data_IF_758307167393
#
_entry.id   IF_758307167393
#
_cell.length_a   1.000
_cell.length_b   1.000
_cell.length_c   1.000
_cell.angle_alpha   90.00
_cell.angle_beta   90.00
_cell.angle_gamma   90.00
#
_symmetry.space_group_name_H-M   'P 1'
#
loop_
_entity.id
_entity.type
_entity.pdbx_description
1 polymer ?
#
# COMPACT_ATOMS: atom_id res chain seq x y z
N UNK A 1 -31.75 0.26 0.98
CA UNK A 1 -30.99 1.56 -0.11
C UNK A 1 -29.94 1.35 0.40
N UNK A 2 -28.53 0.89 -0.47
CA UNK A 2 -27.65 1.36 -0.35
C UNK A 2 -27.09 2.95 -0.45
N UNK A 3 -26.69 3.71 0.49
CA UNK A 3 -26.44 5.38 0.31
C UNK A 3 -24.85 5.46 -1.08
N UNK A 4 -24.68 4.74 -0.38
CA UNK A 4 -22.89 4.43 -1.30
C UNK A 4 -23.12 4.45 -2.65
N UNK A 5 -24.56 3.74 -3.39
CA UNK A 5 -24.84 3.60 -4.81
C UNK A 5 -25.28 4.66 -5.47
N UNK A 6 -25.28 5.85 -4.83
CA UNK A 6 -26.11 6.79 -5.75
C UNK A 6 -25.48 8.36 -5.19
N UNK A 7 -25.57 9.52 -5.97
CA UNK A 7 -24.79 10.65 -5.77
C UNK A 7 -25.42 11.38 -4.34
N UNK A 8 -24.77 12.09 -3.80
CA UNK A 8 -25.14 12.79 -2.25
C UNK A 8 -25.53 13.49 -2.74
N UNK A 9 -26.94 14.01 -2.33
CA UNK A 9 -27.51 15.48 -2.13
C UNK A 9 -27.21 16.96 -1.08
N UNK A 10 -26.23 15.85 -0.46
CA UNK A 10 -25.34 17.17 0.57
C UNK A 10 -24.73 18.21 0.17
N UNK A 11 -25.05 19.73 0.60
CA UNK A 11 -23.55 20.54 0.04
C UNK A 11 -22.06 19.78 -0.71
N UNK A 12 -21.88 20.40 -1.87
CA UNK A 12 -20.72 20.21 -2.27
C UNK A 12 -20.55 18.34 -2.45
N UNK A 13 -21.93 17.19 -2.81
CA UNK A 13 -21.64 16.03 -2.44
C UNK A 13 -20.54 15.63 -1.28
N UNK A 14 -20.85 16.20 0.00
CA UNK A 14 -20.25 15.65 1.43
C UNK A 14 -21.24 14.67 1.23
N UNK A 15 -20.35 13.60 1.80
CA UNK A 15 -20.83 12.01 2.59
C UNK A 15 -21.66 12.26 3.51
N UNK A 16 -22.82 11.82 3.59
CA UNK A 16 -23.66 11.65 4.47
C UNK A 16 -23.29 10.41 5.42
N UNK A 17 -22.50 11.00 6.60
CA UNK A 17 -22.25 9.85 7.59
C UNK A 17 -23.40 9.32 8.43
N UNK A 18 -24.26 10.05 8.39
CA UNK A 18 -25.05 9.29 9.16
C UNK A 18 -26.03 8.79 8.80
N UNK A 19 -26.03 8.17 7.40
CA UNK A 19 -26.42 7.05 6.68
C UNK A 19 -26.01 6.31 6.01
N UNK A 20 -24.43 6.43 6.21
CA UNK A 20 -23.66 5.52 6.07
C UNK A 20 -23.36 4.23 7.35
N UNK A 21 -23.31 3.18 7.19
CA UNK A 21 -23.43 1.83 8.13
C UNK A 21 -22.06 0.62 7.51
N UNK A 22 -21.51 0.34 8.17
CA UNK A 22 -20.49 -0.69 8.27
C UNK A 22 -20.90 -1.70 6.70
N UNK A 23 -22.25 -1.75 6.76
CA UNK A 23 -22.63 -3.24 5.89
C UNK A 23 -23.25 -2.96 4.63
N UNK A 24 -22.57 -1.15 4.30
CA UNK A 24 -22.87 -1.04 3.17
C UNK A 24 -22.01 -1.08 2.17
N UNK A 25 -20.33 -0.96 2.83
CA UNK A 25 -19.16 -1.06 1.90
C UNK A 25 -18.92 -1.97 1.14
N UNK A 26 -18.85 -3.40 1.47
CA UNK A 26 -18.72 -4.40 1.00
C UNK A 26 -19.86 -4.37 -0.29
N UNK A 27 -21.11 -4.62 -0.10
CA UNK A 27 -21.72 -4.95 -1.13
C UNK A 27 -21.90 -3.46 -2.24
N UNK A 28 -21.57 -2.01 -2.06
CA UNK A 28 -21.08 -1.12 -2.61
C UNK A 28 -20.00 -1.45 -3.42
N UNK A 29 -18.99 -1.83 -3.27
CA UNK A 29 -17.40 -1.96 -3.56
C UNK A 29 -17.76 -2.53 -4.60
N UNK A 30 -18.11 -3.73 -4.01
CA UNK A 30 -18.28 -4.85 -5.45
C UNK A 30 -19.06 -4.35 -6.62
N UNK A 31 -20.20 -3.47 -6.08
CA UNK A 31 -21.19 -3.38 -7.32
C UNK A 31 -20.72 -2.52 -7.75
N UNK A 32 -19.98 -1.34 -7.45
CA UNK A 32 -19.04 -0.53 -8.12
C UNK A 32 -18.11 -0.74 -8.65
N UNK A 33 -17.34 -1.94 -8.48
CA UNK A 33 -16.50 -2.36 -9.53
C UNK A 33 -17.25 -3.15 -10.85
N UNK A 34 -18.24 -3.92 -10.53
CA UNK A 34 -18.84 -4.19 -11.52
C UNK A 34 -19.27 -3.51 -12.80
N UNK A 35 -19.69 -2.19 -11.96
CA UNK A 35 -19.60 -0.94 -12.55
C UNK A 35 -18.99 -0.43 -13.35
N UNK A 36 -17.45 -0.66 -13.25
CA UNK A 36 -16.01 -0.24 -13.48
C UNK A 36 -15.68 -0.52 -14.62
N UNK A 37 -15.68 -2.23 -14.82
CA UNK A 37 -15.70 -3.09 -15.17
C UNK A 37 -16.35 -3.08 -16.62
N UNK A 38 -18.17 -2.66 -16.31
CA UNK A 38 -18.81 -2.12 -17.74
C UNK A 38 -18.35 -0.95 -18.21
N UNK A 39 -17.85 0.28 -17.65
CA UNK A 39 -17.09 1.35 -18.27
C UNK A 39 -16.08 0.95 -19.13
N UNK A 40 -14.81 0.04 -18.65
CA UNK A 40 -13.68 0.03 -18.98
C UNK A 40 -14.29 -1.20 -20.28
N UNK A 41 -15.48 -1.76 -20.52
CA UNK A 41 -15.53 -2.73 -21.44
C UNK A 41 -15.96 -1.70 -22.32
N UNK A 42 -16.88 -0.83 -22.56
CA UNK A 42 -17.12 0.34 -23.04
C UNK A 42 -16.38 0.75 -23.92
N UNK A 43 -15.30 1.15 -23.63
CA UNK A 43 -13.85 1.77 -23.90
C UNK A 43 -13.12 0.68 -25.01
N UNK A 44 -12.64 -0.83 -24.06
CA UNK A 44 -12.00 -1.41 -25.32
C UNK A 44 -12.57 -1.86 -26.40
N UNK A 45 -14.06 -1.93 -26.01
CA UNK A 45 -15.16 -2.32 -27.19
C UNK A 45 -15.97 -1.39 -28.76
N UNK A 46 -15.42 0.35 -28.07
CA UNK A 46 -15.53 1.14 -28.59
C UNK A 46 -15.28 0.84 -30.29
N UNK A 47 -16.07 0.83 -31.46
CA UNK A 47 -15.64 0.42 -32.74
C UNK A 47 -14.90 1.96 -33.71
N UNK A 48 -15.15 2.92 -32.87
CA UNK A 48 -13.99 4.47 -33.50
C UNK A 48 -12.53 3.77 -33.13
N UNK A 49 -12.14 4.96 -33.94
CA UNK A 49 -10.50 5.01 -33.99
C UNK A 49 -10.00 5.24 -32.19
N UNK A 50 -9.16 5.21 -31.54
CA UNK A 50 -8.85 5.13 -30.68
C UNK A 50 -8.66 6.49 -30.36
N UNK A 51 -8.89 8.04 -29.54
CA UNK A 51 -8.90 9.44 -29.64
C UNK A 51 -8.53 9.69 -28.14
N UNK A 52 -7.97 10.65 -27.57
CA UNK A 52 -8.18 11.33 -26.44
C UNK A 52 -9.47 11.26 -25.40
N UNK A 53 -10.40 11.48 -26.40
CA UNK A 53 -11.39 11.21 -25.72
C UNK A 53 -12.25 10.14 -25.85
N UNK A 54 -12.21 9.03 -26.40
CA UNK A 54 -12.77 8.24 -25.92
C UNK A 54 -12.43 7.35 -25.80
N UNK A 55 -10.98 6.94 -24.95
CA UNK A 55 -9.84 6.23 -24.32
C UNK A 55 -9.57 7.14 -22.91
N UNK A 56 -8.82 7.82 -23.24
CA UNK A 56 -8.03 8.40 -21.67
C UNK A 56 -9.09 9.09 -20.92
N UNK A 57 -9.66 9.91 -21.82
CA UNK A 57 -10.55 11.03 -20.64
C UNK A 57 -11.87 9.82 -20.28
N UNK A 58 -12.04 8.89 -21.35
CA UNK A 58 -13.50 7.88 -21.11
C UNK A 58 -12.73 7.23 -19.13
N UNK A 59 -12.11 7.08 -19.41
CA UNK A 59 -10.45 5.79 -18.52
C UNK A 59 -10.63 6.34 -17.34
N UNK A 60 -10.73 8.09 -17.20
CA UNK A 60 -10.22 9.05 -16.00
C UNK A 60 -11.65 8.82 -15.25
N UNK A 61 -12.53 9.10 -16.16
CA UNK A 61 -14.11 8.95 -15.66
C UNK A 61 -14.91 7.49 -14.86
N UNK A 62 -14.06 6.58 -15.31
CA UNK A 62 -14.04 5.06 -15.01
C UNK A 62 -14.06 5.11 -14.01
N UNK A 63 -15.11 4.04 -12.51
CA UNK A 63 -15.15 4.36 -11.69
C UNK A 63 -14.47 5.40 -10.50
N UNK A 64 -15.04 6.41 -10.74
CA UNK A 64 -14.94 7.45 -10.09
C UNK A 64 -16.10 7.75 -9.12
N UNK A 65 -17.36 6.79 -8.88
CA UNK A 65 -18.03 6.84 -7.54
C UNK A 65 -17.14 5.64 -6.76
N UNK A 66 -16.64 4.33 -7.58
CA UNK A 66 -15.89 3.33 -7.00
C UNK A 66 -14.89 3.88 -5.72
N UNK A 67 -14.01 5.32 -6.53
CA UNK A 67 -13.10 6.06 -5.94
C UNK A 67 -13.37 6.99 -4.41
N UNK A 68 -14.46 7.20 -5.02
CA UNK A 68 -15.17 8.40 -3.82
C UNK A 68 -15.41 6.89 -2.59
N UNK A 69 -16.11 6.08 -2.69
CA UNK A 69 -16.55 5.19 -1.70
C UNK A 69 -14.95 4.66 -0.76
N UNK A 70 -14.43 4.34 -1.73
CA UNK A 70 -13.25 3.74 -1.17
C UNK A 70 -12.56 4.89 -0.35
N UNK A 71 -12.65 6.23 -0.70
CA UNK A 71 -11.42 7.37 -0.17
C UNK A 71 -12.40 7.42 1.17
N UNK A 72 -13.77 7.20 1.34
CA UNK A 72 -14.62 7.53 2.61
C UNK A 72 -13.83 5.97 3.30
N UNK A 73 -14.46 5.15 3.24
CA UNK A 73 -13.64 3.51 3.99
C UNK A 73 -12.54 3.93 4.18
N UNK A 74 -11.90 4.10 3.41
CA UNK A 74 -9.82 4.29 3.85
C UNK A 74 -9.82 5.37 5.24
N UNK A 75 -10.58 6.38 4.90
CA UNK A 75 -10.56 7.79 5.81
C UNK A 75 -11.27 7.16 7.22
N UNK A 76 -12.39 6.75 7.37
CA UNK A 76 -12.82 6.47 8.42
C UNK A 76 -12.01 5.52 9.01
N UNK A 77 -11.44 4.48 8.33
CA UNK A 77 -10.39 3.49 8.58
C UNK A 77 -9.43 3.66 9.37
N UNK A 78 -9.01 5.35 9.12
CA UNK A 78 -7.82 6.04 9.62
C UNK A 78 -8.21 6.72 10.50
N UNK A 79 -9.25 7.36 10.70
CA UNK A 79 -9.55 8.16 11.76
C UNK A 79 -10.58 7.87 13.05
N UNK A 80 -11.84 6.62 12.33
CA UNK A 80 -12.54 5.99 13.73
C UNK A 80 -13.06 5.07 13.36
N UNK A 81 -11.51 4.25 13.38
CA UNK A 81 -11.47 2.56 13.20
C UNK A 81 -12.27 1.41 13.95
N UNK A 82 -12.32 0.60 13.82
CA UNK A 82 -13.32 -0.62 14.68
C UNK A 82 -12.67 -1.76 14.22
N UNK A 83 -12.74 -2.74 14.69
CA UNK A 83 -12.32 -4.53 14.55
C UNK A 83 -13.41 -4.56 12.94
N UNK A 84 -14.35 -4.36 12.98
CA UNK A 84 -15.38 -4.48 11.45
C UNK A 84 -14.92 -3.55 10.43
N UNK A 85 -14.52 -2.29 10.98
CA UNK A 85 -14.26 -1.80 9.59
C UNK A 85 -12.71 -2.14 9.12
N UNK A 86 -11.89 -3.03 10.09
CA UNK A 86 -10.49 -3.03 9.57
C UNK A 86 -10.69 -4.20 8.46
N UNK A 87 -11.66 -4.92 8.89
CA UNK A 87 -12.11 -6.28 8.45
C UNK A 87 -12.56 -6.16 6.91
N UNK A 88 -13.46 -5.01 7.20
CA UNK A 88 -14.14 -4.62 5.84
C UNK A 88 -12.70 -3.88 5.04
N UNK A 89 -12.24 -3.07 5.53
CA UNK A 89 -10.99 -2.67 4.60
C UNK A 89 -9.67 -3.88 3.99
N UNK A 90 -9.88 -4.74 4.69
CA UNK A 90 -8.70 -5.64 4.65
C UNK A 90 -9.47 -6.20 3.05
N UNK A 91 -10.71 -6.89 2.95
CA UNK A 91 -11.22 -7.39 1.92
C UNK A 91 -11.65 -6.76 1.33
N UNK A 92 -11.67 -5.28 1.21
CA UNK A 92 -11.93 -4.55 -0.21
C UNK A 92 -10.34 -4.13 -0.36
N UNK A 93 -9.60 -4.27 0.38
CA UNK A 93 -8.09 -3.36 -0.24
C UNK A 93 -7.95 -4.79 -1.50
N UNK A 94 -8.51 -6.47 -0.99
CA UNK A 94 -8.36 -7.46 -1.69
C UNK A 94 -9.11 -7.40 -3.34
N UNK A 95 -10.44 -6.96 -3.19
CA UNK A 95 -10.91 -6.83 -3.92
C UNK A 95 -10.74 -5.47 -5.55
N UNK A 96 -9.77 -4.70 -4.27
CA UNK A 96 -9.53 -3.06 -5.34
C UNK A 96 -8.26 -3.88 -6.36
N UNK A 97 -7.12 -4.24 -5.41
CA UNK A 97 -6.07 -4.68 -5.90
C UNK A 97 -6.37 -5.74 -6.80
N UNK A 98 -7.35 -6.82 -7.27
CA UNK A 98 -7.69 -7.28 -8.18
C UNK A 98 -8.11 -7.08 -9.26
N UNK A 99 -9.17 -5.96 -9.16
CA UNK A 99 -9.58 -5.40 -10.60
C UNK A 99 -8.68 -4.24 -10.76
N UNK A 100 -8.15 -3.52 -9.83
CA UNK A 100 -6.18 -2.75 -10.41
C UNK A 100 -6.07 -4.14 -11.52
N UNK A 101 -5.52 -4.72 -10.66
CA UNK A 101 -4.98 -5.80 -11.56
C UNK A 101 -5.29 -6.41 -13.02
N UNK A 102 -6.33 -6.55 -12.91
CA UNK A 102 -7.31 -6.64 -14.44
C UNK A 102 -7.31 -5.39 -15.38
N UNK A 103 -7.15 -4.10 -14.83
CA UNK A 103 -7.45 -2.62 -15.38
C UNK A 103 -5.95 -3.01 -16.42
N UNK A 104 -5.01 -2.99 -15.46
CA UNK A 104 -3.63 -2.93 -15.73
C UNK A 104 -3.07 -3.96 -16.86
N UNK A 105 -3.74 -5.17 -16.59
CA UNK A 105 -3.60 -6.46 -17.84
C UNK A 105 -4.18 -6.34 -18.67
N UNK A 106 -5.56 -5.35 -19.13
CA UNK A 106 -6.40 -5.35 -20.23
C UNK A 106 -4.89 -5.17 -21.02
N UNK A 107 -5.52 -6.61 -22.37
CA UNK A 107 -3.96 -5.95 -23.25
C UNK A 107 -5.50 -4.70 -24.58
N UNK A 108 -6.34 -5.22 -24.53
CA UNK A 108 -7.10 -4.06 -25.55
C UNK A 108 -7.23 -2.56 -24.94
N UNK A 109 -7.35 -2.47 -23.77
CA UNK A 109 -7.14 -1.50 -23.19
C UNK A 109 -5.90 -0.64 -23.58
N UNK A 110 -4.92 -1.58 -23.53
CA UNK A 110 -3.42 -1.19 -23.44
C UNK A 110 -3.34 -0.59 -24.91
N UNK A 111 -3.82 -1.20 -25.49
CA UNK A 111 -3.64 -0.96 -27.01
C UNK A 111 -4.33 0.00 -27.54
N UNK A 112 -5.56 0.79 -27.09
CA UNK A 112 -6.34 1.81 -27.18
C UNK A 112 -4.96 3.13 -26.45
N UNK A 113 -4.64 3.01 -25.44
CA UNK A 113 -3.77 4.01 -24.78
C UNK A 113 -2.50 3.90 -25.39
N UNK A 114 -1.74 2.85 -25.97
CA UNK A 114 -0.67 2.82 -26.74
C UNK A 114 -0.80 3.63 -28.17
N UNK A 115 -2.07 3.56 -28.64
CA UNK A 115 -2.28 3.59 -30.47
C UNK A 115 -2.31 5.59 -29.90
N UNK A 116 -3.28 5.85 -29.07
CA UNK A 116 -3.28 7.56 -28.18
C UNK A 116 -2.32 7.94 -28.13
N UNK A 117 -1.11 7.23 -27.57
CA UNK A 117 -0.17 7.55 -27.41
C UNK A 117 0.90 7.56 -28.02
N UNK A 118 1.29 7.07 -29.12
CA UNK A 118 1.96 7.34 -30.41
C UNK A 118 1.47 8.00 -31.16
N UNK A 119 0.48 8.24 -31.02
CA UNK A 119 -0.33 9.34 -32.32
C UNK A 119 -0.14 10.55 -32.17
N UNK A 120 0.35 10.86 -30.86
CA UNK A 120 0.33 11.85 -30.31
C UNK A 120 1.93 12.36 -29.68
N UNK A 121 2.77 11.35 -30.33
CA UNK A 121 4.09 11.79 -30.14
C UNK A 121 4.73 13.34 -30.80
N UNK A 122 4.72 14.16 -30.03
CA UNK A 122 5.91 15.00 -31.12
C UNK A 122 4.57 15.94 -31.48
N UNK A 123 3.30 15.88 -31.77
CA UNK A 123 2.14 16.95 -31.69
C UNK A 123 1.76 17.78 -30.85
N UNK A 124 0.99 18.51 -31.39
CA UNK A 124 0.61 20.25 -30.16
C UNK A 124 -0.61 20.10 -30.31
N UNK A 125 -1.27 18.96 -30.48
CA UNK A 125 -2.62 18.75 -30.73
C UNK A 125 -3.28 18.30 -29.14
N UNK A 126 -2.98 18.37 -28.05
CA UNK A 126 -3.22 17.93 -27.00
C UNK A 126 -3.27 19.18 -25.98
N UNK A 127 -3.57 19.54 -24.64
CA UNK A 127 -2.75 20.36 -23.87
C UNK A 127 -1.96 20.14 -23.45
N UNK A 128 -1.08 20.80 -22.24
CA UNK A 128 -0.12 20.41 -21.43
C UNK A 128 -0.96 19.17 -20.17
N UNK A 129 -2.07 19.33 -19.39
CA UNK A 129 -2.75 18.44 -19.21
C UNK A 129 -3.38 16.76 -19.23
N UNK A 130 -3.57 17.08 -20.53
CA UNK A 130 -4.01 15.58 -21.41
C UNK A 130 -2.98 15.47 -21.61
N UNK A 131 -1.92 15.59 -22.02
CA UNK A 131 -0.38 15.61 -22.51
C UNK A 131 0.26 14.52 -21.10
N UNK A 132 0.07 15.26 -20.05
CA UNK A 132 0.47 14.50 -18.63
C UNK A 132 0.14 13.33 -18.72
N UNK A 133 -1.66 13.55 -18.63
CA UNK A 133 -2.28 12.44 -18.31
C UNK A 133 -2.62 11.24 -18.96
N UNK A 134 -2.01 11.27 -20.42
CA UNK A 134 -1.95 10.36 -21.55
C UNK A 134 -0.25 9.07 -21.19
N UNK A 135 0.67 10.77 -21.05
CA UNK A 135 1.74 9.78 -20.53
C UNK A 135 2.17 9.41 -19.33
N UNK A 136 1.02 9.45 -18.30
CA UNK A 136 1.16 8.73 -16.93
C UNK A 136 0.47 7.62 -17.29
N UNK A 137 -0.82 7.33 -17.79
CA UNK A 137 -1.32 6.17 -18.08
C UNK A 137 -0.79 5.22 -19.09
N UNK A 138 0.13 5.72 -19.94
CA UNK A 138 1.05 4.46 -20.68
C UNK A 138 1.86 4.48 -20.08
N UNK A 139 2.95 4.98 -19.48
CA UNK A 139 3.97 4.80 -18.37
C UNK A 139 3.04 3.67 -17.31
N UNK A 140 2.20 4.07 -17.21
CA UNK A 140 2.02 3.01 -15.59
C UNK A 140 1.52 1.55 -16.42
N UNK A 141 0.77 1.59 -17.65
CA UNK A 141 0.43 -0.06 -18.34
C UNK A 141 2.08 -0.41 -18.57
N UNK A 142 3.15 0.36 -19.05
CA UNK A 142 4.70 -0.18 -19.57
C UNK A 142 5.15 -0.74 -18.21
N UNK A 143 4.74 -0.02 -17.01
CA UNK A 143 5.72 -0.16 -15.60
C UNK A 143 5.18 -1.88 -15.17
N UNK A 144 3.53 -1.65 -15.43
CA UNK A 144 2.89 -3.38 -15.45
C UNK A 144 2.95 -4.35 -16.46
N UNK A 145 4.11 -4.14 -17.29
CA UNK A 145 4.47 -4.86 -18.07
C UNK A 145 3.67 -5.26 -19.41
N UNK A 146 2.97 -4.25 -19.66
CA UNK A 146 2.00 -4.49 -21.17
C UNK A 146 2.38 -4.53 -22.20
N UNK A 147 3.67 -4.07 -22.41
CA UNK A 147 4.71 -4.07 -23.73
C UNK A 147 5.40 -5.90 -23.78
N UNK A 148 5.03 -6.20 -22.29
CA UNK A 148 5.97 -7.84 -22.37
C UNK A 148 5.36 -8.80 -23.28
N UNK A 149 6.02 -9.69 -23.74
CA UNK A 149 5.37 -11.21 -24.38
C UNK A 149 5.58 -11.90 -24.18
N UNK A 150 4.95 -13.26 -24.73
CA UNK A 150 5.07 -14.58 -23.99
C UNK A 150 5.85 -14.79 -22.75
N UNK A 151 6.78 -15.61 -22.44
CA UNK A 151 7.78 -16.18 -21.60
C UNK A 151 7.74 -14.97 -20.28
N UNK A 152 8.17 -13.78 -21.29
CA UNK A 152 8.19 -13.02 -20.25
C UNK A 152 7.50 -12.07 -19.55
N UNK A 153 6.35 -11.86 -19.93
CA UNK A 153 5.01 -11.70 -19.31
C UNK A 153 4.47 -13.07 -18.19
N UNK A 154 4.50 -14.17 -18.52
CA UNK A 154 4.49 -14.99 -17.77
C UNK A 154 5.11 -14.56 -16.67
N UNK A 155 6.60 -14.62 -16.35
CA UNK A 155 7.45 -14.50 -15.26
C UNK A 155 7.25 -13.24 -14.85
N UNK A 156 6.92 -11.97 -15.44
CA UNK A 156 6.76 -10.87 -14.87
C UNK A 156 5.42 -11.27 -13.87
N UNK A 157 4.15 -11.84 -14.16
CA UNK A 157 3.15 -11.82 -13.35
C UNK A 157 3.75 -12.70 -12.13
N UNK A 158 4.06 -14.18 -12.49
CA UNK A 158 4.84 -14.81 -11.24
C UNK A 158 5.78 -13.83 -10.39
N UNK A 159 6.50 -12.65 -10.72
CA UNK A 159 7.31 -12.33 -10.06
C UNK A 159 6.33 -11.34 -9.50
N UNK A 160 5.12 -10.86 -9.55
CA UNK A 160 4.89 -10.07 -8.80
C UNK A 160 3.75 -10.36 -8.19
N UNK A 161 2.93 -11.65 -8.08
CA UNK A 161 2.52 -12.77 -7.53
C UNK A 161 3.38 -12.83 -5.92
N UNK A 162 4.57 -13.55 -6.44
CA UNK A 162 5.39 -13.72 -5.25
C UNK A 162 5.58 -12.20 -4.50
N UNK A 163 6.68 -11.27 -4.81
CA UNK A 163 6.44 -9.79 -4.02
C UNK A 163 5.46 -9.60 -3.42
N UNK A 164 4.30 -9.61 -3.96
CA UNK A 164 3.30 -9.79 -2.95
C UNK A 164 2.96 -10.02 -1.69
N UNK A 165 3.11 -11.28 -2.04
CA UNK A 165 2.91 -12.75 -0.66
C UNK A 165 4.21 -12.45 0.00
N UNK A 166 5.68 -12.25 -0.79
CA UNK A 166 6.39 -12.15 0.24
C UNK A 166 6.23 -10.81 1.11
N UNK A 167 5.68 -9.60 0.82
CA UNK A 167 5.75 -8.44 1.19
C UNK A 167 4.89 -8.37 2.71
N UNK A 168 3.92 -9.33 2.17
CA UNK A 168 2.82 -9.24 3.31
C UNK A 168 3.43 -10.07 4.43
N UNK A 169 4.00 -11.68 4.41
CA UNK A 169 4.74 -12.26 5.12
C UNK A 169 5.85 -11.05 6.16
N UNK A 170 6.66 -10.87 5.49
CA UNK A 170 7.94 -9.87 5.96
C UNK A 170 7.34 -8.79 7.44
N UNK A 171 5.99 -8.00 6.85
CA UNK A 171 5.06 -7.28 7.84
C UNK A 171 4.45 -8.23 8.75
N UNK A 172 3.88 -9.37 8.50
CA UNK A 172 3.05 -10.03 9.45
C UNK A 172 4.35 -10.50 10.61
N UNK A 173 5.47 -11.11 9.94
CA UNK A 173 6.52 -11.46 10.48
C UNK A 173 7.25 -10.50 11.86
N UNK A 174 7.33 -8.87 11.25
CA UNK A 174 7.59 -8.03 12.01
C UNK A 174 6.62 -7.55 13.11
N UNK A 175 5.00 -7.90 12.94
CA UNK A 175 4.21 -7.27 13.67
C UNK A 175 3.90 -8.62 14.99
N UNK A 176 4.46 -9.82 14.36
CA UNK A 176 4.69 -10.64 15.47
C UNK A 176 5.58 -10.61 15.98
N UNK A 177 7.39 -10.68 15.84
CA UNK A 177 8.02 -10.48 16.42
C UNK A 177 8.19 -9.71 17.60
N UNK A 178 7.68 -8.20 17.36
CA UNK A 178 7.17 -7.07 17.94
C UNK A 178 5.94 -7.36 19.21
N UNK A 179 5.15 -8.67 19.12
CA UNK A 179 4.23 -8.57 19.88
C UNK A 179 4.69 -10.04 20.74
N UNK A 180 5.10 -10.57 20.32
CA UNK A 180 5.84 -11.65 21.40
C UNK A 180 6.98 -11.27 22.10
N UNK A 181 7.61 -9.89 21.97
CA UNK A 181 8.65 -9.73 22.70
C UNK A 181 8.09 -8.77 23.89
N UNK A 182 7.96 -9.01 25.51
CA UNK A 182 7.44 -9.18 26.38
C UNK A 182 9.06 -8.52 27.05
N UNK A 183 9.25 -7.28 28.20
CA UNK A 183 9.91 -7.17 28.89
C UNK A 183 8.87 -6.73 30.28
N UNK A 184 8.95 -7.99 31.11
CA UNK A 184 8.55 -8.04 32.41
C UNK A 184 9.21 -7.65 33.51
N UNK A 185 8.78 -7.03 34.44
CA UNK A 185 9.49 -6.31 35.43
C UNK A 185 8.61 -6.68 37.27
N UNK A 186 9.13 -6.57 37.81
CA UNK A 186 9.19 -7.33 38.99
C UNK A 186 9.08 -6.40 40.50
N UNK A 187 10.46 -6.09 40.28
CA UNK A 187 11.47 -5.45 40.78
C UNK A 187 11.25 -3.69 40.61
N UNK A 188 10.60 -2.83 41.74
CA UNK A 188 10.62 -1.23 41.54
C UNK A 188 12.30 -0.83 41.30
N UNK A 189 13.17 -1.16 41.63
CA UNK A 189 14.39 -0.73 41.55
C UNK A 189 14.61 -0.79 40.32
N UNK A 190 13.67 -1.57 39.19
CA UNK A 190 13.97 -1.05 37.89
C UNK A 190 13.78 -0.45 37.12
N UNK A 191 12.62 0.33 37.77
CA UNK A 191 12.17 1.72 37.38
C UNK A 191 12.41 2.97 37.56
N UNK A 192 13.54 3.01 37.94
CA UNK A 192 14.40 4.24 38.40
C UNK A 192 14.71 4.95 37.12
N UNK A 193 14.16 6.48 37.11
CA UNK A 193 14.36 7.15 35.63
C UNK A 193 13.49 7.75 35.38
N UNK A 194 12.28 6.24 35.23
CA UNK A 194 10.89 6.70 34.36
C UNK A 194 10.08 7.68 34.98
N UNK A 195 9.60 8.63 34.08
CA UNK A 195 8.77 9.54 34.00
C UNK A 195 7.23 8.53 34.73
N UNK A 196 6.52 8.82 35.56
CA UNK A 196 5.17 8.17 35.94
C UNK A 196 4.38 8.11 35.28
N UNK A 197 4.03 8.70 34.04
CA UNK A 197 3.14 8.24 33.11
C UNK A 197 3.75 7.08 32.13
N UNK A 198 4.91 6.58 32.19
CA UNK A 198 5.98 5.55 31.67
C UNK A 198 5.09 4.41 32.73
N UNK A 199 5.77 4.60 33.93
CA UNK A 199 5.33 3.44 35.04
C UNK A 199 3.90 3.12 34.99
N UNK A 200 3.02 4.50 34.80
CA UNK A 200 1.87 4.24 35.40
C UNK A 200 1.45 3.04 33.49
N UNK A 201 1.89 3.41 32.26
CA UNK A 201 1.60 3.06 31.25
C UNK A 201 1.68 1.10 31.14
N UNK A 202 2.86 0.83 31.56
CA UNK A 202 3.48 0.21 31.57
C UNK A 202 2.94 -0.83 32.59
N UNK A 203 2.51 -0.49 33.91
CA UNK A 203 1.81 -1.12 34.67
C UNK A 203 0.21 -1.79 34.47
N UNK A 204 -0.19 -1.10 33.66
CA UNK A 204 -1.99 -1.13 32.53
C UNK A 204 -1.40 -1.98 31.81
N UNK A 205 -0.84 -1.87 30.97
CA UNK A 205 0.06 -3.08 29.86
C UNK A 205 0.20 -4.47 30.60
N UNK A 206 0.75 -4.67 31.80
CA UNK A 206 1.21 -5.76 32.86
C UNK A 206 -0.58 -6.07 32.86
N UNK A 207 -1.27 -5.22 33.33
CA UNK A 207 -2.45 -5.54 34.16
C UNK A 207 -3.09 -6.12 32.93
N UNK A 208 -3.56 -5.76 31.69
CA UNK A 208 -4.17 -5.79 30.65
C UNK A 208 -3.74 -7.39 29.83
N UNK A 209 -2.69 -7.61 30.24
CA UNK A 209 -1.60 -8.97 29.94
C UNK A 209 -1.92 -10.25 31.22
N UNK A 210 -2.38 -9.72 32.09
CA UNK A 210 -2.87 -10.47 33.45
C UNK A 210 -1.71 -10.68 34.26
N UNK A 211 -0.79 -9.82 33.98
CA UNK A 211 0.57 -9.90 34.82
C UNK A 211 1.17 -8.96 36.19
N UNK A 212 1.43 -9.12 37.43
CA UNK A 212 1.95 -8.59 38.40
C UNK A 212 3.10 -7.42 38.04
N UNK A 213 2.55 -6.79 38.26
CA UNK A 213 4.44 -5.39 37.75
C UNK A 213 3.91 -4.54 36.36
N UNK A 214 5.50 -4.74 35.84
CA UNK A 214 4.99 -3.72 35.00
C UNK A 214 5.69 -4.56 33.46
N UNK A 215 4.96 -4.25 32.24
CA UNK A 215 5.29 -4.69 31.24
C UNK A 215 5.52 -3.26 29.75
N UNK A 216 6.87 -3.81 29.56
CA UNK A 216 7.65 -3.04 28.39
C UNK A 216 7.88 -3.96 27.02
N UNK A 217 7.40 -3.38 26.13
CA UNK A 217 6.58 -3.97 24.69
C UNK A 217 7.72 -3.66 23.44
N UNK A 218 8.11 -3.80 22.02
CA UNK A 218 9.00 -3.34 21.26
C UNK A 218 8.45 -2.33 20.50
N UNK A 219 6.62 -2.15 21.04
CA UNK A 219 5.95 -1.31 20.41
C UNK A 219 6.82 0.37 20.86
N UNK A 220 6.35 1.13 19.69
CA UNK A 220 7.17 2.89 20.00
C UNK A 220 6.68 3.19 21.13
N UNK A 221 5.78 3.45 21.55
CA UNK A 221 5.02 3.96 22.91
C UNK A 221 5.63 3.82 24.08
N UNK A 222 6.40 2.36 23.96
CA UNK A 222 6.69 1.93 25.17
C UNK A 222 7.97 1.58 25.12
N UNK A 223 9.05 0.69 24.29
CA UNK A 223 10.13 1.19 23.57
C UNK A 223 11.10 2.88 24.04
N UNK A 224 10.66 3.69 22.97
CA UNK A 224 11.24 4.47 23.47
C UNK A 224 11.13 5.52 24.53
N UNK A 225 10.30 5.30 25.60
CA UNK A 225 10.21 6.14 27.20
C UNK A 225 11.86 5.27 27.53
N UNK A 226 11.15 4.04 27.94
CA UNK A 226 12.33 3.28 28.65
C UNK A 226 13.53 3.53 28.19
N UNK A 227 13.82 3.47 26.83
CA UNK A 227 15.43 3.84 26.24
C UNK A 227 15.48 5.18 26.96
N UNK A 228 14.93 6.26 26.62
CA UNK A 228 15.46 7.42 26.89
C UNK A 228 15.36 8.22 28.24
N UNK A 229 14.67 7.70 29.44
CA UNK A 229 14.63 7.71 30.97
C UNK A 229 14.74 6.53 31.62
N UNK A 230 14.72 5.48 30.97
CA UNK A 230 15.57 4.62 32.14
C UNK A 230 17.25 4.49 32.30
N UNK A 231 17.23 4.75 33.96
CA UNK A 231 18.89 4.53 34.73
C UNK A 231 19.37 3.63 33.96
N UNK A 232 18.93 2.62 34.39
CA UNK A 232 19.26 0.86 34.00
C UNK A 232 19.67 0.62 32.98
N UNK A 233 21.30 0.91 32.90
CA UNK A 233 21.73 0.44 31.55
C UNK A 233 21.24 -0.82 30.83
N UNK A 234 21.32 -2.24 32.17
CA UNK A 234 20.69 -3.31 31.22
C UNK A 234 19.92 -3.17 30.87
N UNK A 235 18.58 -2.21 31.30
CA UNK A 235 17.47 -2.66 30.26
C UNK A 235 17.43 -2.16 29.19
N UNK A 236 18.20 -0.91 29.06
CA UNK A 236 18.20 -0.47 27.66
C UNK A 236 18.85 -1.26 26.46
N UNK A 237 20.26 -1.95 27.60
CA UNK A 237 20.51 -3.08 26.17
C UNK A 237 19.52 -4.26 25.87
N UNK A 238 19.13 -4.32 26.57
CA UNK A 238 17.99 -5.75 26.55
C UNK A 238 17.06 -5.46 25.54
N UNK A 239 16.54 -4.21 25.62
CA UNK A 239 15.37 -4.13 24.87
C UNK A 239 15.69 -3.36 23.69
N UNK A 240 17.08 -2.59 23.52
CA UNK A 240 17.95 -2.38 22.44
C UNK A 240 17.96 -3.70 21.41
N UNK A 241 18.43 -4.45 22.31
CA UNK A 241 18.84 -5.89 21.30
C UNK A 241 17.94 -6.70 21.16
N UNK A 242 16.66 -6.56 21.55
CA UNK A 242 15.71 -7.14 21.01
C UNK A 242 14.86 -6.78 19.69
N UNK A 243 14.88 -4.98 19.99
CA UNK A 243 14.52 -3.96 18.83
C UNK A 243 15.52 -4.56 17.39
N UNK A 244 17.18 -4.53 17.67
CA UNK A 244 17.64 -4.34 16.33
C UNK A 244 17.60 -6.00 15.58
N UNK A 245 17.18 -7.06 16.53
CA UNK A 245 17.66 -8.39 15.92
C UNK A 245 16.15 -8.95 15.95
N UNK A 246 15.24 -8.09 15.99
CA UNK A 246 13.87 -8.15 15.55
C UNK A 246 13.71 -9.09 13.98
N UNK A 247 13.53 -10.47 14.47
CA UNK A 247 12.88 -10.93 12.71
C UNK A 247 14.61 -11.18 11.98
N UNK A 248 15.73 -11.45 13.18
CA UNK A 248 16.94 -11.97 12.82
C UNK A 248 17.47 -13.00 13.70
N UNK A 249 16.37 -13.73 13.98
CA UNK A 249 16.70 -14.71 14.96
C UNK A 249 16.43 -16.10 14.85
N UNK A 250 16.53 -16.37 13.83
CA UNK A 250 16.77 -18.05 13.10
C UNK A 250 15.29 -18.56 13.73
N UNK A 251 14.33 -17.40 13.64
CA UNK A 251 13.43 -18.77 14.00
C UNK A 251 12.21 -18.79 12.48
N UNK A 252 11.22 -18.95 12.77
CA UNK A 252 9.94 -19.01 11.65
C UNK A 252 9.66 -17.25 11.55
N UNK A 253 9.49 -16.41 12.09
CA UNK A 253 9.68 -15.15 11.88
C UNK A 253 10.84 -14.41 11.27
N UNK A 254 11.89 -15.21 11.18
CA UNK A 254 13.39 -14.70 10.53
C UNK A 254 13.04 -14.03 9.12
N UNK A 255 13.35 -13.17 8.85
CA UNK A 255 13.33 -12.32 7.71
C UNK A 255 14.53 -12.49 6.64
N UNK A 256 15.42 -12.51 7.07
CA UNK A 256 17.01 -12.65 6.24
C UNK A 256 16.46 -13.26 4.51
N UNK A 257 16.53 -14.27 4.41
CA UNK A 257 16.26 -15.02 3.23
C UNK A 257 14.95 -14.31 2.55
N UNK A 258 13.76 -13.76 2.96
CA UNK A 258 12.80 -13.10 2.51
C UNK A 258 13.18 -12.17 1.77
N UNK A 259 13.57 -11.05 2.74
CA UNK A 259 14.81 -10.23 1.37
C UNK A 259 15.19 -10.22 0.94
N UNK A 260 16.30 -11.43 0.72
CA UNK A 260 17.34 -12.01 -0.02
C UNK A 260 15.88 -12.00 -1.48
N UNK A 261 15.32 -12.94 -1.08
CA UNK A 261 14.07 -13.20 -2.18
C UNK A 261 13.55 -11.95 -2.81
N UNK A 262 13.06 -10.60 -2.15
CA UNK A 262 12.80 -9.67 -2.72
C UNK A 262 13.39 -8.90 -3.24
N UNK A 263 14.72 -8.79 -3.00
CA UNK A 263 16.31 -7.75 -3.80
C UNK A 263 16.22 -8.66 -5.18
N UNK A 264 16.33 -10.18 -5.09
CA UNK A 264 16.20 -10.64 -6.38
C UNK A 264 15.17 -10.89 -7.66
N UNK A 265 13.89 -10.58 -7.18
CA UNK A 265 12.94 -10.49 -7.64
C UNK A 265 12.80 -8.89 -8.54
N UNK A 266 13.02 -7.80 -7.26
CA UNK A 266 13.08 -7.14 -7.56
C UNK A 266 14.14 -6.59 -9.00
N UNK A 267 15.03 -7.35 -9.01
CA UNK A 267 16.37 -7.19 -9.85
C UNK A 267 15.68 -7.74 -10.93
N UNK A 268 15.00 -8.81 -11.24
CA UNK A 268 14.65 -9.35 -12.09
C UNK A 268 13.48 -8.10 -12.61
N UNK A 269 12.52 -8.17 -12.42
CA UNK A 269 11.60 -7.54 -12.97
C UNK A 269 11.84 -6.28 -13.42
N UNK A 270 12.79 -5.82 -12.45
CA UNK A 270 13.38 -4.23 -13.29
C UNK A 270 14.01 -4.22 -15.12
N UNK A 271 14.77 -5.69 -14.84
CA UNK A 271 15.85 -5.98 -15.83
C UNK A 271 14.83 -6.38 -16.90
N UNK A 272 13.37 -7.46 -16.81
CA UNK A 272 12.62 -7.85 -17.79
C UNK A 272 11.88 -6.42 -18.42
N UNK A 273 12.01 -5.40 -17.74
CA UNK A 273 11.18 -3.78 -17.89
C UNK A 273 12.02 -3.03 -18.88
N UNK A 274 13.26 -3.92 -19.42
CA UNK A 274 14.72 -3.15 -19.43
C UNK A 274 15.51 -2.24 -18.12
N UNK A 275 15.25 -2.01 -17.46
CA UNK A 275 15.90 -1.34 -16.46
C UNK A 275 16.77 -2.06 -16.02
N UNK A 276 17.96 -1.32 -15.21
CA UNK A 276 19.33 -1.79 -15.08
C UNK A 276 19.48 -2.71 -13.12
N UNK A 277 18.64 -1.96 -12.90
CA UNK A 277 18.38 -2.55 -11.37
C UNK A 277 16.72 -1.77 -11.05
N UNK A 278 16.24 -1.98 -9.56
CA UNK A 278 15.22 -1.50 -9.32
C UNK A 278 15.05 -0.07 -9.06
N UNK A 279 16.11 0.62 -8.35
CA UNK A 279 16.29 2.05 -8.03
C UNK A 279 16.02 2.67 -8.99
N UNK A 280 16.52 2.37 -10.68
CA UNK A 280 16.44 3.03 -11.78
C UNK A 280 14.90 2.97 -12.13
N UNK A 281 14.72 1.71 -12.17
CA UNK A 281 12.88 1.36 -12.21
C UNK A 281 12.16 2.20 -11.63
N UNK A 282 12.12 2.49 -9.92
CA UNK A 282 11.18 3.69 -9.09
C UNK A 282 11.44 5.24 -9.39
N UNK A 283 12.62 5.51 -9.86
CA UNK A 283 12.61 6.65 -9.87
C UNK A 283 12.70 7.71 -11.13
N UNK A 284 12.32 6.70 -12.27
CA UNK A 284 11.82 6.77 -13.72
C UNK A 284 10.72 8.04 -13.12
N UNK A 285 9.75 7.49 -11.94
CA UNK A 285 8.69 8.47 -11.92
C UNK A 285 8.65 9.32 -11.08
N UNK A 286 9.99 9.44 -10.40
CA UNK A 286 9.86 10.62 -9.22
C UNK A 286 10.76 11.47 -9.56
N UNK A 287 10.93 12.20 -8.91
CA UNK A 287 11.56 14.05 -8.69
C UNK A 287 12.95 13.54 -9.04
N UNK A 288 13.67 13.15 -8.92
CA UNK A 288 15.10 12.77 -8.61
C UNK A 288 15.32 12.02 -9.99
N UNK A 289 14.18 11.14 -11.00
CA UNK A 289 14.78 10.68 -12.10
C UNK A 289 15.77 9.57 -12.33
N UNK A 290 17.18 9.87 -11.54
CA UNK A 290 17.75 8.79 -11.39
C UNK A 290 18.54 8.70 -10.44
N UNK A 291 19.19 7.54 -10.07
CA UNK A 291 20.37 7.09 -8.76
C UNK A 291 21.34 8.33 -8.52
N UNK A 292 22.02 8.92 -9.71
CA UNK A 292 22.90 10.19 -9.34
C UNK A 292 22.53 11.36 -8.92
N UNK A 293 21.60 11.55 -9.23
CA UNK A 293 20.55 12.79 -8.04
C UNK A 293 20.64 12.66 -7.03
N UNK A 294 19.75 11.57 -6.69
CA UNK A 294 19.88 10.84 -5.30
C UNK A 294 20.81 11.09 -4.68
N UNK A 295 22.18 10.39 -5.33
CA UNK A 295 23.13 10.18 -4.26
C UNK A 295 23.91 11.85 -4.06
N UNK A 296 24.17 12.68 -5.18
CA UNK A 296 24.66 13.74 -5.16
C UNK A 296 23.81 14.87 -3.78
N UNK A 297 22.28 14.46 -3.73
CA UNK A 297 21.69 15.11 -2.84
C UNK A 297 21.84 14.60 -1.15
N UNK A 298 22.40 13.19 -1.06
CA UNK A 298 22.62 12.48 0.16
C UNK A 298 23.71 12.55 0.77
N UNK A 299 24.88 12.80 -0.67
CA UNK A 299 26.13 13.06 -0.08
C UNK A 299 26.30 14.48 0.60
#
# INVERSE_FOLDING_TARGET
MNPLLQPFSTPYEAPPFNLIREEHYLPAIEELIRQAEREIALITDNPEAPSFQNTISALERSGARLGVVTAILFNLNHAETSETLQKIAQQASSLLTEYSNRLMMNEKLFERVKTVHEANQGQQQLGVEEQTILTNWYRDFVRNGALLKGDQKKRFAEIRTRLAKLTLEFADHVLAETNDYVLHLTDKQDLAGLPAYVVDAAAQEAQEAGLEGWLFTLHAPSMIPLMKYSSRRYLREKIHRAYAFRCNQGNEHDNRERIREIVNLRLELANLLGFTDYASYELESKMAKNTSTVLALLD
#
